data_IF_470982235441
#
_entry.id   IF_470982235441
#
_cell.length_a   1.000
_cell.length_b   1.000
_cell.length_c   1.000
_cell.angle_alpha   90.00
_cell.angle_beta   90.00
_cell.angle_gamma   90.00
#
_symmetry.space_group_name_H-M   'P 1'
#
loop_
_entity.id
_entity.type
_entity.pdbx_description
1 polymer ?
#
# COMPACT_ATOMS: atom_id res chain seq x y z
N UNK A 1 12.38 -6.25 -13.49
CA UNK A 1 11.83 -5.06 -12.93
C UNK A 1 13.68 -4.10 -12.56
N UNK A 2 14.57 -4.69 -11.61
CA UNK A 2 15.70 -4.26 -11.56
C UNK A 2 16.70 -3.07 -12.05
N UNK A 3 16.29 -3.48 -13.91
CA UNK A 3 17.03 -2.97 -15.08
C UNK A 3 16.20 -1.66 -15.54
N UNK A 4 15.00 -0.95 -15.06
CA UNK A 4 14.18 -0.05 -14.81
C UNK A 4 14.56 0.88 -14.07
N UNK A 5 14.98 0.17 -12.46
CA UNK A 5 14.54 1.32 -11.46
C UNK A 5 16.12 2.12 -11.48
N UNK A 6 15.76 3.23 -10.88
CA UNK A 6 17.13 3.77 -10.27
C UNK A 6 17.49 3.90 -8.88
N UNK A 7 17.78 2.89 -8.10
CA UNK A 7 18.15 2.73 -6.68
C UNK A 7 18.42 4.22 -6.02
N UNK A 8 18.53 4.52 -5.04
CA UNK A 8 18.25 5.96 -4.08
C UNK A 8 20.09 5.52 -3.78
N UNK A 9 20.94 6.15 -3.97
CA UNK A 9 22.84 5.95 -3.97
C UNK A 9 23.09 5.64 -2.32
N UNK A 10 22.11 6.16 -1.18
CA UNK A 10 22.14 5.80 0.25
C UNK A 10 21.36 4.71 0.85
N UNK A 11 22.15 3.89 1.09
CA UNK A 11 21.03 2.66 2.27
C UNK A 11 20.35 3.82 3.02
N UNK A 12 20.53 5.14 3.48
CA UNK A 12 19.24 5.25 4.29
C UNK A 12 18.15 5.94 2.98
N UNK A 13 17.04 5.84 3.27
CA UNK A 13 15.92 6.09 3.22
C UNK A 13 16.20 7.42 2.90
N UNK A 14 15.66 8.90 2.28
CA UNK A 14 15.64 9.75 1.83
C UNK A 14 14.57 10.14 3.16
N UNK A 15 14.93 11.53 3.77
CA UNK A 15 14.16 12.33 4.99
C UNK A 15 12.71 12.09 4.54
N UNK A 16 11.50 11.60 4.60
CA UNK A 16 10.41 12.06 3.58
C UNK A 16 9.65 12.13 4.87
N UNK A 17 8.40 13.14 4.93
CA UNK A 17 7.75 13.47 6.40
C UNK A 17 6.13 12.45 6.26
N UNK A 18 6.17 11.84 5.11
CA UNK A 18 5.37 10.95 4.77
C UNK A 18 5.02 9.66 4.24
N UNK A 19 4.93 8.72 4.78
CA UNK A 19 4.69 7.36 4.25
C UNK A 19 3.31 6.88 4.00
N UNK A 20 3.26 6.22 2.79
CA UNK A 20 1.65 5.79 2.25
C UNK A 20 1.99 4.33 2.14
N UNK A 21 1.41 3.54 3.14
CA UNK A 21 1.84 1.64 3.26
C UNK A 21 0.52 1.07 2.52
N UNK A 22 0.72 0.38 1.28
CA UNK A 22 0.05 -1.09 1.10
C UNK A 22 -0.03 -1.55 1.94
N UNK A 23 -1.35 -1.84 2.60
CA UNK A 23 -2.18 -2.56 4.32
C UNK A 23 -2.28 -4.33 3.07
N UNK A 24 -2.49 -4.13 2.49
CA UNK A 24 -2.92 -5.71 1.47
C UNK A 24 -0.84 -6.06 1.68
N UNK A 25 -0.46 -5.70 1.50
CA UNK A 25 1.05 -6.17 1.14
C UNK A 25 1.83 -6.38 2.47
N UNK A 26 1.46 -5.51 3.82
CA UNK A 26 2.18 -5.40 4.61
C UNK A 26 1.59 -6.71 5.63
N UNK A 27 0.13 -7.11 5.28
CA UNK A 27 -0.34 -8.27 5.94
C UNK A 27 0.84 -9.62 5.75
N UNK A 28 1.00 -9.45 4.71
CA UNK A 28 2.02 -10.98 4.19
C UNK A 28 3.51 -10.80 5.44
N UNK A 29 3.76 -9.66 5.21
CA UNK A 29 5.25 -9.52 5.87
C UNK A 29 5.16 -9.06 7.49
N UNK A 30 4.12 -8.76 8.31
CA UNK A 30 3.90 -8.35 9.41
C UNK A 30 3.79 -10.30 10.21
N UNK A 31 4.42 -10.04 11.18
CA UNK A 31 4.77 -11.59 11.92
C UNK A 31 3.21 -12.36 12.26
N UNK A 32 4.00 -13.45 11.88
CA UNK A 32 1.86 -14.29 11.88
C UNK A 32 2.77 -15.39 13.21
N UNK A 33 2.08 -15.50 14.07
CA UNK A 33 2.58 -16.68 15.63
C UNK A 33 1.62 -17.33 15.11
N UNK A 34 2.61 -18.53 14.46
CA UNK A 34 1.76 -20.21 14.66
C UNK A 34 1.38 -20.21 16.59
N UNK A 35 0.24 -20.72 16.50
CA UNK A 35 -1.14 -21.04 17.43
C UNK A 35 -0.93 -19.39 18.70
N UNK A 36 -0.89 -18.33 18.27
CA UNK A 36 -1.69 -17.07 18.40
C UNK A 36 -2.98 -16.62 18.00
N UNK A 37 -3.31 -15.89 18.50
CA UNK A 37 -4.68 -15.15 18.11
C UNK A 37 -4.76 -14.14 17.26
N UNK A 38 -5.96 -14.11 16.97
CA UNK A 38 -6.02 -12.64 16.14
C UNK A 38 -5.64 -11.63 16.57
N UNK A 39 -5.87 -11.62 18.06
CA UNK A 39 -5.22 -10.32 19.18
C UNK A 39 -3.81 -9.74 18.62
N UNK A 40 -2.93 -11.28 19.09
CA UNK A 40 -1.86 -11.32 18.54
C UNK A 40 -1.15 -10.80 17.47
N UNK A 41 -2.36 -10.86 16.45
CA UNK A 41 -1.61 -10.64 15.13
C UNK A 41 -1.73 -9.10 15.20
N UNK A 42 -2.56 -8.26 15.17
CA UNK A 42 -3.03 -7.05 15.53
C UNK A 42 -2.51 -6.60 16.34
N UNK A 43 -1.85 -6.61 17.71
CA UNK A 43 -0.94 -6.47 18.09
C UNK A 43 0.37 -6.04 17.48
N UNK A 44 0.77 -6.75 16.89
CA UNK A 44 2.06 -7.13 16.27
C UNK A 44 1.97 -5.86 14.69
N UNK A 45 0.96 -6.31 14.19
CA UNK A 45 0.64 -4.44 13.15
C UNK A 45 0.51 -3.66 13.49
N UNK A 46 -0.20 -3.32 14.87
CA UNK A 46 -0.13 -1.76 15.52
C UNK A 46 1.41 -1.58 15.72
N UNK A 47 1.89 -2.55 16.25
CA UNK A 47 3.70 -1.93 16.50
C UNK A 47 4.59 -1.64 15.37
N UNK A 48 4.28 -2.44 14.47
CA UNK A 48 4.81 -2.03 12.60
C UNK A 48 3.96 -0.50 12.87
N UNK A 49 3.00 -0.58 12.62
CA UNK A 49 2.36 0.89 12.77
C UNK A 49 2.72 2.46 13.56
N UNK A 50 3.00 1.57 14.60
CA UNK A 50 3.88 2.97 15.76
C UNK A 50 5.13 2.88 15.27
N UNK A 51 5.79 2.34 15.45
CA UNK A 51 7.40 2.47 14.34
C UNK A 51 7.32 3.28 13.25
N UNK A 52 6.23 3.49 12.49
CA UNK A 52 6.37 4.56 11.30
C UNK A 52 5.94 5.98 11.79
N UNK A 53 4.76 5.64 12.57
CA UNK A 53 4.54 6.93 13.76
C UNK A 53 5.06 7.92 13.76
N UNK A 54 6.57 7.21 14.78
CA UNK A 54 7.32 7.64 15.40
C UNK A 54 8.06 8.99 14.75
N UNK A 55 8.14 8.74 13.34
CA UNK A 55 9.34 9.31 12.28
C UNK A 55 8.36 10.45 11.42
N UNK A 56 6.73 9.96 10.53
CA UNK A 56 6.46 10.39 9.58
C UNK A 56 4.94 10.22 10.12
N UNK A 57 3.97 11.14 9.46
CA UNK A 57 2.53 10.72 8.85
C UNK A 57 2.43 9.70 8.27
N UNK A 58 1.60 8.92 8.45
CA UNK A 58 1.55 7.37 8.02
C UNK A 58 -0.16 7.18 7.26
N UNK A 59 -0.26 6.96 6.34
CA UNK A 59 -0.84 6.74 5.54
C UNK A 59 -1.38 5.06 5.23
N UNK A 60 -2.18 4.84 5.50
CA UNK A 60 -2.64 3.14 5.38
C UNK A 60 -3.78 2.62 4.48
N UNK A 61 -3.44 1.77 3.41
CA UNK A 61 -4.45 1.78 2.81
C UNK A 61 -4.93 0.29 2.29
N UNK A 62 -6.00 -0.21 2.32
CA UNK A 62 -6.33 -1.62 1.67
C UNK A 62 -7.22 -1.67 1.62
N UNK A 63 -6.94 -2.32 -0.12
CA UNK A 63 -8.03 -2.86 -1.02
C UNK A 63 -9.55 -2.82 -0.34
N UNK A 64 -10.51 -2.50 -1.04
CA UNK A 64 -11.90 -2.70 -0.65
C UNK A 64 -12.71 -3.93 -1.59
N UNK A 65 -13.38 -4.66 -0.45
CA UNK A 65 -14.29 -5.54 -1.10
C UNK A 65 -15.60 -5.33 -1.30
N UNK A 66 -16.67 -4.82 -2.80
CA UNK A 66 -17.86 -4.97 -3.00
C UNK A 66 -18.23 -6.25 -3.05
N UNK A 67 -19.16 -6.56 -2.78
CA UNK A 67 -20.34 -7.29 -3.03
C UNK A 67 -20.65 -7.29 -4.87
N UNK A 68 -20.67 -8.29 -5.11
CA UNK A 68 -21.15 -8.28 -6.96
C UNK A 68 -20.07 -6.95 -7.79
N UNK A 69 -18.85 -6.83 -7.43
CA UNK A 69 -17.91 -6.53 -8.40
C UNK A 69 -17.60 -7.63 -9.44
N UNK A 70 -16.96 -7.01 -10.55
CA UNK A 70 -16.16 -8.04 -11.83
C UNK A 70 -14.82 -9.07 -11.20
N UNK A 71 -14.16 -8.48 -10.01
CA UNK A 71 -13.49 -9.09 -10.05
C UNK A 71 -13.96 -10.19 -8.60
N UNK A 72 -14.92 -10.19 -7.89
CA UNK A 72 -15.67 -10.91 -7.57
C UNK A 72 -15.89 -12.47 -7.90
N UNK A 73 -16.47 -11.91 -9.53
CA UNK A 73 -16.69 -13.13 -10.08
C UNK A 73 -15.10 -14.32 -11.06
N UNK A 74 -13.89 -13.07 -10.52
CA UNK A 74 -13.22 -13.79 -10.99
C UNK A 74 -12.28 -14.60 -9.99
N UNK A 75 -12.20 -13.82 -8.91
CA UNK A 75 -12.54 -14.52 -6.93
C UNK A 75 -13.15 -15.90 -7.33
N UNK A 76 -14.66 -15.72 -7.39
CA UNK A 76 -15.30 -17.15 -6.86
C UNK A 76 -14.82 -18.31 -7.64
N UNK A 77 -14.45 -18.27 -8.77
CA UNK A 77 -13.44 -19.19 -9.82
C UNK A 77 -13.02 -19.99 -9.41
N UNK A 78 -11.71 -18.89 -8.37
CA UNK A 78 -10.65 -19.51 -7.69
C UNK A 78 -11.09 -20.09 -6.21
N UNK A 79 -12.42 -20.00 -5.63
CA UNK A 79 -12.89 -20.55 -4.27
C UNK A 79 -13.09 -21.91 -4.27
N UNK A 80 -12.99 -23.00 -5.14
CA UNK A 80 -13.15 -23.80 -5.11
C UNK A 80 -12.59 -24.66 -4.06
N UNK A 81 -12.76 -24.83 -2.88
CA UNK A 81 -12.54 -26.00 -2.10
C UNK A 81 -11.62 -24.71 -0.34
N UNK A 82 -11.78 -24.10 -0.52
CA UNK A 82 -10.96 -22.56 0.46
C UNK A 82 -12.33 -22.56 1.60
N UNK A 83 -11.58 -22.63 3.06
CA UNK A 83 -12.16 -22.95 3.81
C UNK A 83 -12.45 -21.38 4.16
N UNK A 84 -13.80 -20.71 4.92
CA UNK A 84 -14.31 -19.94 5.02
C UNK A 84 -14.05 -19.63 6.97
N UNK A 85 -13.59 -18.83 7.67
CA UNK A 85 -13.41 -19.18 9.11
C UNK A 85 -14.53 -17.45 9.29
N UNK A 86 -14.88 -17.90 10.38
CA UNK A 86 -15.54 -16.64 11.46
C UNK A 86 -14.10 -16.27 12.22
N UNK A 87 -14.10 -14.89 11.76
CA UNK A 87 -12.48 -13.91 12.92
C UNK A 87 -13.46 -13.35 13.40
N UNK A 88 -12.66 -13.57 14.88
CA UNK A 88 -12.96 -12.67 16.01
C UNK A 88 -11.39 -11.96 16.56
N UNK A 89 -11.02 -11.60 17.23
CA UNK A 89 -9.89 -11.16 18.26
C UNK A 89 -9.27 -12.10 19.54
N UNK A 90 -10.24 -13.15 19.33
CA UNK A 90 -10.14 -14.15 20.50
C UNK A 90 -9.67 -15.64 19.49
N UNK A 91 -9.99 -15.36 18.36
CA UNK A 91 -9.78 -16.44 16.99
C UNK A 91 -8.35 -17.29 17.17
N UNK A 92 -7.91 -18.28 17.58
CA UNK A 92 -6.74 -18.79 17.12
C UNK A 92 -6.48 -18.58 15.46
N UNK A 93 -5.18 -18.39 15.35
CA UNK A 93 -5.07 -17.57 14.28
C UNK A 93 -4.99 -19.21 13.03
N UNK A 94 -5.79 -19.45 12.02
CA UNK A 94 -5.53 -20.18 11.04
C UNK A 94 -3.96 -19.61 10.31
N UNK A 95 -3.70 -20.64 9.46
CA UNK A 95 -2.48 -20.74 8.46
C UNK A 95 -1.93 -19.20 7.69
N UNK A 96 -1.42 -18.77 7.71
CA UNK A 96 -1.66 -17.09 7.39
C UNK A 96 -2.08 -17.77 5.68
N UNK A 97 -1.22 -18.55 5.12
CA UNK A 97 -1.79 -18.41 3.66
C UNK A 97 -3.56 -18.84 3.63
N UNK A 98 -4.28 -19.04 4.13
CA UNK A 98 -5.42 -19.77 4.26
C UNK A 98 -6.25 -18.25 4.81
N UNK A 99 -5.97 -17.43 5.51
CA UNK A 99 -6.30 -16.30 5.76
C UNK A 99 -6.69 -15.22 4.67
N UNK A 100 -5.04 -15.35 4.23
CA UNK A 100 -4.96 -14.18 2.91
C UNK A 100 -5.05 -14.16 1.67
N UNK A 101 -5.45 -15.57 1.50
CA UNK A 101 -6.03 -15.96 -0.08
C UNK A 101 -7.64 -16.18 0.07
N UNK A 102 -8.06 -16.35 1.09
CA UNK A 102 -9.61 -16.05 0.91
C UNK A 102 -10.44 -15.00 1.58
N UNK A 103 -10.55 -14.57 0.14
CA UNK A 103 -11.20 -12.76 0.21
C UNK A 103 -11.92 -12.42 1.54
N UNK A 104 -12.88 -13.11 1.88
CA UNK A 104 -14.05 -13.50 3.22
C UNK A 104 -13.11 -13.43 3.91
N UNK A 105 -11.98 -14.26 4.59
CA UNK A 105 -11.25 -14.10 5.68
C UNK A 105 -10.13 -13.41 5.80
N UNK A 106 -9.93 -12.57 4.87
CA UNK A 106 -9.14 -11.34 4.27
C UNK A 106 -9.54 -9.84 4.94
N UNK A 107 -10.98 -10.09 4.04
CA UNK A 107 -11.57 -8.70 4.76
C UNK A 107 -12.15 -8.87 6.86
N UNK A 108 -12.04 -9.79 6.69
CA UNK A 108 -13.07 -10.16 8.24
C UNK A 108 -11.67 -9.33 8.86
N UNK A 109 -10.47 -10.04 8.57
CA UNK A 109 -8.80 -9.85 9.28
C UNK A 109 -8.96 -8.00 8.92
N UNK A 110 -9.40 -7.65 7.92
CA UNK A 110 -8.76 -6.31 8.04
C UNK A 110 -9.76 -4.95 8.54
N UNK A 111 -10.77 -5.72 8.89
CA UNK A 111 -12.05 -5.25 9.13
C UNK A 111 -11.42 -4.73 11.04
N UNK A 112 -11.15 -5.79 11.33
CA UNK A 112 -10.25 -6.09 13.07
C UNK A 112 -9.87 -5.22 12.81
N UNK A 113 -8.48 -5.02 12.28
CA UNK A 113 -7.19 -4.43 12.41
C UNK A 113 -7.92 -2.89 11.97
N UNK A 114 -8.87 -2.52 11.14
CA UNK A 114 -8.95 -1.05 11.00
C UNK A 114 -9.97 -0.41 12.45
N UNK A 115 -10.64 -1.39 13.23
CA UNK A 115 -11.30 -1.08 14.22
C UNK A 115 -10.76 -1.11 15.17
N UNK A 116 -9.73 -1.75 15.52
CA UNK A 116 -8.46 -1.69 16.32
C UNK A 116 -8.06 -0.07 16.63
N UNK A 117 -7.37 -0.17 14.90
CA UNK A 117 -6.69 1.06 15.25
C UNK A 117 -7.39 2.11 14.73
N UNK A 118 -8.80 2.30 14.70
CA UNK A 118 -9.68 3.24 14.71
C UNK A 118 -10.31 3.71 16.52
N UNK A 119 -10.27 2.98 17.23
CA UNK A 119 -10.90 2.46 18.16
C UNK A 119 -10.11 2.93 19.86
N UNK A 120 -9.02 1.94 19.36
CA UNK A 120 -8.03 2.29 20.31
C UNK A 120 -7.48 3.57 21.00
N UNK A 121 -8.32 4.14 22.15
CA UNK A 121 -7.83 5.40 22.44
C UNK A 121 -6.89 5.60 23.10
N UNK A 122 -6.06 4.69 23.46
CA UNK A 122 -4.68 4.28 24.54
C UNK A 122 -3.52 4.50 23.34
N UNK A 123 -3.83 3.56 22.39
CA UNK A 123 -2.86 3.99 21.27
C UNK A 123 -2.86 5.40 20.86
N UNK A 124 -3.84 6.20 19.92
CA UNK A 124 -3.83 7.49 19.89
C UNK A 124 -3.15 8.00 20.66
N UNK A 125 -3.93 8.21 22.39
CA UNK A 125 -3.06 9.06 23.40
C UNK A 125 -1.38 8.57 23.38
N UNK A 126 -0.65 7.30 23.31
CA UNK A 126 0.48 6.82 23.08
C UNK A 126 1.40 7.47 22.17
N UNK A 127 0.62 7.38 21.02
CA UNK A 127 1.91 6.99 19.91
C UNK A 127 0.99 8.49 18.77
N UNK A 128 0.02 8.73 18.65
CA UNK A 128 -0.09 9.53 17.78
C UNK A 128 -0.46 11.27 18.13
N UNK A 129 0.38 11.47 18.57
CA UNK A 129 1.08 13.21 19.12
C UNK A 129 1.39 14.29 17.62
N UNK A 130 2.91 13.80 17.48
CA UNK A 130 3.41 14.18 16.31
C UNK A 130 2.90 14.40 15.14
N UNK A 131 2.35 12.96 14.58
CA UNK A 131 2.52 12.88 13.40
C UNK A 131 1.00 12.13 13.43
N UNK A 132 0.18 11.69 11.96
CA UNK A 132 -1.14 11.72 12.36
C UNK A 132 -0.86 10.18 11.19
N UNK A 133 -2.47 9.68 11.36
CA UNK A 133 -2.44 8.19 10.93
C UNK A 133 -3.73 8.20 9.93
N UNK A 134 -3.70 8.20 8.70
CA UNK A 134 -4.68 7.84 7.88
C UNK A 134 -5.08 6.66 7.29
N UNK A 135 -6.42 6.36 7.97
CA UNK A 135 -7.04 4.89 7.50
C UNK A 135 -7.77 4.77 6.26
N UNK A 136 -7.78 4.16 5.16
CA UNK A 136 -8.20 3.76 3.90
C UNK A 136 -8.93 2.55 3.84
N UNK A 137 -9.80 2.31 4.34
CA UNK A 137 -10.74 0.84 4.02
C UNK A 137 -11.84 0.03 3.22
N UNK A 138 -12.59 -0.05 3.97
CA UNK A 138 -14.14 0.02 3.43
C UNK A 138 -15.19 1.06 2.72
N UNK A 139 -14.89 2.11 3.26
CA UNK A 139 -15.15 3.20 3.31
C UNK A 139 -14.87 3.91 2.69
N UNK A 140 -15.97 4.61 1.57
CA UNK A 140 -15.23 5.60 0.09
C UNK A 140 -14.39 6.87 1.18
N UNK A 141 -14.68 7.23 2.20
CA UNK A 141 -14.20 8.27 2.88
C UNK A 141 -12.66 7.78 3.55
N UNK A 142 -11.68 8.26 3.68
CA UNK A 142 -10.68 8.06 4.84
C UNK A 142 -10.72 8.54 5.83
N UNK A 143 -10.56 7.93 7.33
CA UNK A 143 -10.58 8.44 8.68
C UNK A 143 -8.84 9.02 8.81
N UNK A 144 -8.70 10.15 9.26
CA UNK A 144 -7.63 10.83 9.41
C UNK A 144 -7.89 10.72 11.38
N UNK A 145 -6.67 10.70 12.19
CA UNK A 145 -6.22 10.36 13.38
C UNK A 145 -5.33 10.97 14.12
N UNK A 146 -5.23 12.17 14.69
CA UNK A 146 -4.38 13.09 15.06
C UNK A 146 -4.25 13.48 16.25
N UNK A 147 -3.48 14.28 16.80
CA UNK A 147 -3.21 14.59 18.21
C UNK A 147 -4.40 14.12 18.82
N UNK A 148 -3.27 12.87 19.51
CA UNK A 148 -4.00 12.01 20.35
C UNK A 148 -5.48 11.53 20.73
N UNK A 149 -6.06 11.72 19.32
CA UNK A 149 -7.50 10.78 19.05
C UNK A 149 -8.35 12.20 18.39
N UNK A 150 -7.79 12.69 17.81
CA UNK A 150 -9.06 13.88 16.83
C UNK A 150 -9.14 13.00 15.79
N UNK A 151 -10.41 12.92 15.62
CA UNK A 151 -10.89 11.80 14.23
C UNK A 151 -11.42 13.03 13.10
N UNK A 152 -11.00 12.70 12.19
CA UNK A 152 -11.42 13.48 11.12
C UNK A 152 -11.43 12.40 9.78
N UNK A 153 -13.12 13.04 9.35
CA UNK A 153 -12.89 12.65 8.16
C UNK A 153 -12.49 13.44 6.41
N UNK A 154 -11.76 12.43 5.76
CA UNK A 154 -10.65 13.28 4.75
C UNK A 154 -11.38 12.67 3.71
N UNK A 155 -12.76 13.82 3.18
CA UNK A 155 -13.34 13.68 2.14
C UNK A 155 -13.05 14.22 0.81
N UNK A 156 -11.88 15.14 1.08
CA UNK A 156 -10.51 15.57 -0.10
C UNK A 156 -9.80 14.20 -0.72
N UNK A 157 -10.26 12.78 0.42
CA UNK A 157 -9.39 12.08 -0.41
C UNK A 157 -10.48 11.07 -0.49
N UNK A 158 -11.62 11.11 -0.97
CA UNK A 158 -13.37 9.97 -1.33
C UNK A 158 -12.57 9.39 -2.72
N UNK A 159 -12.69 8.52 -2.34
CA UNK A 159 -12.28 7.92 -3.65
C UNK A 159 -13.55 6.24 -3.77
N UNK A 160 -13.82 5.87 -5.45
CA UNK A 160 -14.89 4.47 -5.48
C UNK A 160 -13.65 3.95 -5.67
N UNK A 161 -12.61 3.47 -6.23
CA UNK A 161 -11.95 2.73 -6.24
C UNK A 161 -11.57 1.69 -5.63
N UNK A 162 -11.65 0.45 -5.74
CA UNK A 162 -11.86 -0.56 -5.33
C UNK A 162 -10.16 -0.82 -4.97
N UNK A 163 -9.74 -1.11 -5.57
CA UNK A 163 -7.96 -1.50 -5.75
C UNK A 163 -6.93 -0.36 -4.92
N UNK A 164 -6.51 -1.51 -4.12
CA UNK A 164 -5.19 -0.08 -3.21
C UNK A 164 -4.27 0.50 -4.05
N UNK A 165 -3.68 0.02 -5.12
CA UNK A 165 -2.70 0.43 -6.29
C UNK A 165 -3.10 1.68 -6.66
N UNK A 166 -4.33 2.20 -7.24
CA UNK A 166 -5.11 3.10 -7.39
C UNK A 166 -4.92 4.05 -6.53
N UNK A 167 -5.69 3.58 -5.40
CA UNK A 167 -6.06 4.89 -4.33
C UNK A 167 -4.34 5.44 -3.42
N UNK A 168 -3.47 4.26 -3.31
CA UNK A 168 -2.15 4.66 -2.96
C UNK A 168 -1.74 5.56 -4.09
N UNK A 169 -1.74 5.53 -5.17
CA UNK A 169 -1.30 6.81 -5.97
C UNK A 169 -2.11 8.06 -5.94
N UNK A 170 -3.27 7.78 -6.01
CA UNK A 170 -4.12 9.03 -5.49
C UNK A 170 -4.31 10.06 -4.48
N UNK A 171 -3.61 8.94 -3.38
CA UNK A 171 -3.26 9.91 -2.12
C UNK A 171 -2.67 10.44 -2.04
N UNK A 172 -1.12 9.86 -2.65
CA UNK A 172 0.51 10.37 -2.97
C UNK A 172 0.43 11.81 -3.61
N UNK A 173 -0.63 11.82 -4.54
CA UNK A 173 -0.93 13.26 -5.54
C UNK A 173 -1.99 13.85 -4.81
N UNK A 174 -2.51 13.71 -3.97
CA UNK A 174 -3.38 14.99 -2.92
C UNK A 174 -2.35 15.11 -1.92
N UNK A 175 -1.55 14.22 -1.43
CA UNK A 175 -0.32 14.77 -0.04
C UNK A 175 0.24 15.74 -0.53
N UNK A 176 0.74 15.46 -1.89
CA UNK A 176 1.75 16.42 -2.46
C UNK A 176 1.45 17.58 -2.36
N UNK A 177 0.29 17.81 -2.86
CA UNK A 177 -0.07 19.21 -2.71
C UNK A 177 0.11 19.81 -1.33
N UNK A 178 0.24 19.29 -0.49
CA UNK A 178 0.76 19.61 0.99
C UNK A 178 1.98 20.53 0.82
N UNK A 179 2.72 20.37 0.30
CA UNK A 179 4.36 20.28 0.34
C UNK A 179 5.22 19.83 0.57
N UNK A 180 4.60 18.21 1.73
CA UNK A 180 5.98 17.64 2.51
C UNK A 180 7.05 18.01 1.45
N UNK A 181 8.11 17.60 2.66
CA UNK A 181 9.76 17.38 2.08
C UNK A 181 9.98 16.36 1.25
N UNK A 182 9.05 15.24 1.29
CA UNK A 182 8.85 13.85 0.34
C UNK A 182 8.08 13.06 0.89
N UNK A 183 8.10 11.92 0.01
CA UNK A 183 6.54 10.65 0.02
C UNK A 183 7.24 9.55 -0.08
N UNK A 184 7.17 8.62 0.75
CA UNK A 184 7.72 6.99 0.71
C UNK A 184 6.04 6.29 0.73
N UNK A 185 6.44 5.37 -0.48
CA UNK A 185 5.12 4.65 -0.72
C UNK A 185 5.70 3.13 -0.48
N UNK A 186 5.24 2.57 0.27
CA UNK A 186 5.72 0.98 0.48
C UNK A 186 4.61 -0.39 0.09
N UNK A 187 4.73 -0.51 -1.66
CA UNK A 187 4.77 -1.55 -1.65
C UNK A 187 6.01 -2.39 -2.43
N UNK A 188 5.56 -3.59 -2.70
CA UNK A 188 6.14 -4.86 -3.64
C UNK A 188 5.20 -4.58 -4.85
N UNK A 189 4.51 -4.11 -5.23
CA UNK A 189 3.63 -4.35 -6.26
C UNK A 189 4.26 -3.98 -7.81
N UNK A 190 4.06 -4.19 -8.51
CA UNK A 190 4.78 -3.64 -9.85
C UNK A 190 3.46 -2.56 -10.52
N UNK A 191 2.29 -2.79 -10.45
CA UNK A 191 1.47 -1.79 -10.79
C UNK A 191 1.68 -0.83 -10.31
N UNK A 192 1.98 -0.58 -8.51
CA UNK A 192 2.09 0.71 -8.16
C UNK A 192 2.92 1.43 -8.48
N UNK A 193 4.48 0.59 -8.73
CA UNK A 193 5.58 1.01 -9.01
C UNK A 193 5.32 1.73 -10.58
N UNK A 194 4.60 1.30 -11.66
CA UNK A 194 4.13 1.53 -13.08
C UNK A 194 3.03 3.12 -13.00
N UNK A 195 2.37 3.03 -11.88
CA UNK A 195 1.61 4.05 -11.93
C UNK A 195 1.73 5.00 -11.00
N UNK A 196 3.27 4.80 -10.72
CA UNK A 196 3.80 6.14 -9.52
C UNK A 196 4.89 6.55 -10.55
N UNK A 197 4.93 6.26 -11.60
CA UNK A 197 6.36 6.71 -12.71
C UNK A 197 5.32 7.43 -13.62
N UNK A 198 4.20 6.54 -14.19
CA UNK A 198 3.04 7.23 -14.29
C UNK A 198 2.49 8.84 -14.14
N UNK A 199 2.04 8.76 -13.23
CA UNK A 199 1.14 10.37 -12.64
C UNK A 199 2.28 10.95 -11.86
N UNK A 200 3.83 10.25 -11.91
CA UNK A 200 4.58 11.63 -10.89
C UNK A 200 5.13 12.16 -12.68
N UNK A 201 5.18 11.75 -13.97
CA UNK A 201 5.48 12.29 -15.55
C UNK A 201 4.55 13.44 -15.86
N UNK A 202 3.29 12.90 -15.09
CA UNK A 202 1.90 13.57 -15.98
C UNK A 202 1.75 14.95 -15.04
N UNK A 203 1.62 14.92 -13.49
CA UNK A 203 1.32 15.75 -12.54
C UNK A 203 2.56 16.29 -12.08
N UNK A 204 3.93 16.07 -12.11
CA UNK A 204 5.13 17.09 -12.27
C UNK A 204 5.67 16.92 -10.63
N UNK A 205 5.42 16.44 -9.56
CA UNK A 205 5.40 16.50 -8.51
C UNK A 205 6.74 17.38 -8.17
N UNK A 206 7.76 18.32 -7.36
CA UNK A 206 8.78 18.69 -7.53
C UNK A 206 9.38 18.12 -6.35
N UNK A 207 8.60 17.12 -5.74
CA UNK A 207 9.51 16.45 -4.23
C UNK A 207 9.51 15.47 -4.55
N UNK A 208 10.53 14.82 -3.13
CA UNK A 208 10.97 13.59 -3.86
C UNK A 208 9.73 12.67 -3.24
N UNK A 209 9.74 11.50 -4.13
CA UNK A 209 8.64 10.19 -4.16
C UNK A 209 10.00 9.17 -4.55
N UNK A 210 9.69 8.34 -3.23
CA UNK A 210 10.72 7.13 -3.03
C UNK A 210 9.69 5.86 -3.06
N UNK A 211 9.95 4.81 -3.64
CA UNK A 211 9.07 3.52 -3.02
C UNK A 211 10.08 2.31 -2.74
N UNK A 212 9.25 1.84 -1.29
CA UNK A 212 9.88 0.85 -0.89
C UNK A 212 9.26 -0.47 -0.70
N UNK A 213 10.38 -1.34 -0.42
CA UNK A 213 9.33 -2.75 -0.34
C UNK A 213 8.91 -3.15 1.40
N UNK A 214 8.00 -3.58 1.32
CA UNK A 214 7.83 -3.69 2.97
C UNK A 214 8.79 -4.70 3.31
N UNK A 215 9.50 -5.92 2.74
CA UNK A 215 10.11 -6.66 3.05
C UNK A 215 11.69 -5.54 3.56
N UNK A 216 12.19 -5.47 4.64
CA UNK A 216 13.51 -4.96 4.90
C UNK A 216 14.52 -5.64 3.93
N UNK A 217 15.72 -4.59 3.82
CA UNK A 217 17.04 -4.85 3.27
C UNK A 217 16.80 -4.94 1.41
N UNK A 218 15.55 -4.29 0.73
CA UNK A 218 15.56 -4.71 -0.05
C UNK A 218 15.90 -2.95 -0.63
N UNK A 219 15.79 -3.06 -2.02
CA UNK A 219 16.46 -1.70 -2.69
C UNK A 219 15.40 -0.64 -2.47
N UNK A 220 15.34 0.63 -2.18
CA UNK A 220 14.86 1.72 -2.04
C UNK A 220 14.88 2.58 -3.45
N UNK A 221 13.87 2.36 -4.23
CA UNK A 221 13.81 2.87 -5.95
C UNK A 221 13.47 4.40 -5.72
N UNK A 222 14.39 5.16 -6.43
CA UNK A 222 14.05 6.72 -6.73
C UNK A 222 13.24 7.03 -7.78
N UNK A 223 11.54 7.31 -7.58
CA UNK A 223 10.53 7.59 -8.65
C UNK A 223 10.52 8.45 -9.66
N UNK A 224 11.67 10.08 -8.96
CA UNK A 224 11.75 10.61 -9.80
C UNK A 224 12.81 10.46 -10.71
N UNK A 225 13.87 9.93 -10.40
CA UNK A 225 14.57 9.32 -11.18
C UNK A 225 15.13 8.51 -12.01
N UNK A 226 14.25 7.93 -11.80
CA UNK A 226 13.66 6.17 -12.51
C UNK A 226 12.58 6.99 -13.70
N UNK A 227 12.26 8.36 -13.24
CA UNK A 227 10.92 8.68 -14.53
C UNK A 227 12.03 9.44 -15.30
N UNK A 228 12.75 10.12 -14.76
CA UNK A 228 14.07 11.38 -16.01
C UNK A 228 14.70 10.29 -16.62
N UNK A 229 15.33 9.21 -16.11
CA UNK A 229 15.98 8.12 -17.28
C UNK A 229 15.09 7.32 -18.29
N UNK A 230 13.59 7.30 -17.94
CA UNK A 230 13.23 6.53 -18.85
C UNK A 230 11.93 7.69 -19.16
N UNK A 231 12.20 8.66 -19.45
CA UNK A 231 10.95 9.54 -20.13
C UNK A 231 10.68 9.88 -21.83
N UNK A 232 11.65 9.38 -21.87
CA UNK A 232 11.27 8.88 -23.78
C UNK A 232 10.35 8.05 -23.79
N UNK A 233 10.47 6.54 -22.70
CA UNK A 233 9.77 5.21 -23.07
C UNK A 233 8.20 6.23 -22.33
N UNK A 234 8.52 6.28 -21.48
CA UNK A 234 6.79 7.39 -20.93
C UNK A 234 6.34 8.04 -21.77
N UNK A 235 6.72 8.89 -22.23
CA UNK A 235 6.37 10.21 -23.21
C UNK A 235 5.73 9.28 -24.67
N UNK A 236 5.89 7.92 -25.19
CA UNK A 236 5.81 7.44 -26.15
C UNK A 236 4.18 6.93 -25.66
N UNK A 237 4.33 6.67 -24.16
CA UNK A 237 3.17 5.78 -23.70
C UNK A 237 1.75 7.01 -23.06
N UNK A 238 2.18 8.06 -22.82
CA UNK A 238 0.97 9.30 -22.83
C UNK A 238 -0.06 8.94 -23.70
N UNK A 239 -0.06 8.81 -24.91
CA UNK A 239 -1.11 8.81 -25.59
C UNK A 239 -1.80 7.86 -25.35
N UNK A 240 -1.75 6.97 -24.03
CA UNK A 240 -2.17 5.78 -23.89
C UNK A 240 -3.22 5.79 -22.76
N UNK A 241 -3.94 4.94 -22.39
CA UNK A 241 -4.79 4.92 -21.10
C UNK A 241 -3.92 4.11 -19.89
N UNK A 242 -4.06 4.53 -18.42
CA UNK A 242 -3.02 4.04 -17.62
C UNK A 242 -3.43 2.48 -17.33
N UNK A 243 -4.42 1.95 -18.05
CA UNK A 243 -4.59 0.54 -18.06
C UNK A 243 -3.56 0.07 -19.21
N UNK A 244 -3.41 0.59 -20.65
CA UNK A 244 -2.56 0.38 -21.34
C UNK A 244 -1.23 0.47 -21.53
N UNK A 245 -1.39 1.70 -20.39
CA UNK A 245 0.62 1.58 -19.90
C UNK A 245 1.12 0.75 -18.88
N UNK A 246 0.46 -0.30 -18.11
CA UNK A 246 0.10 -1.37 -17.53
C UNK A 246 0.50 -2.43 -18.32
N UNK A 247 -0.04 -2.74 -19.48
CA UNK A 247 -0.03 -3.43 -19.86
C UNK A 247 1.08 -3.82 -20.89
N UNK A 248 1.07 -2.42 -21.60
CA UNK A 248 3.16 -2.14 -22.24
C UNK A 248 4.25 -2.57 -21.09
N UNK A 249 3.77 -2.12 -20.33
CA UNK A 249 5.41 -2.31 -19.55
C UNK A 249 4.85 -3.34 -18.88
N UNK A 250 4.54 -4.08 -18.69
CA UNK A 250 4.12 -5.80 -18.86
C UNK A 250 5.13 -6.88 -19.36
N UNK A 251 4.50 -6.15 -20.99
CA UNK A 251 4.96 -6.57 -21.55
C UNK A 251 6.44 -6.75 -22.37
N UNK A 252 6.87 -4.97 -22.06
CA UNK A 252 8.48 -4.86 -22.18
C UNK A 252 9.06 -5.70 -20.89
N UNK A 253 8.54 -5.51 -19.61
CA UNK A 253 9.00 -6.58 -18.82
C UNK A 253 9.43 -7.91 -18.54
N UNK A 254 8.32 -8.49 -19.69
CA UNK A 254 8.68 -10.03 -19.53
C UNK A 254 9.62 -10.07 -21.01
N UNK A 255 9.12 -9.13 -21.78
CA UNK A 255 10.52 -9.47 -23.20
C UNK A 255 11.95 -9.33 -22.71
N UNK A 256 12.61 -8.31 -21.61
CA UNK A 256 13.13 -8.20 -20.55
C UNK A 256 14.03 -9.27 -19.96
N UNK A 257 13.13 -10.08 -19.62
CA UNK A 257 13.40 -11.29 -19.08
C UNK A 257 14.08 -12.69 -19.93
N UNK A 258 13.04 -12.71 -20.82
CA UNK A 258 13.33 -13.62 -21.90
C UNK A 258 14.61 -13.56 -22.64
N UNK A 259 15.31 -11.80 -22.77
CA UNK A 259 16.54 -11.50 -23.43
C UNK A 259 17.41 -11.92 -22.50
N UNK A 260 17.70 -12.05 -20.86
CA UNK A 260 18.47 -11.70 -20.07
C UNK A 260 18.24 -13.73 -19.73
N UNK A 261 17.84 -14.80 -20.13
CA UNK A 261 17.73 -15.94 -20.17
C UNK A 261 18.39 -16.43 -20.87
N UNK A 262 19.38 -16.25 -22.11
CA UNK A 262 19.69 -16.54 -23.19
C UNK A 262 21.39 -15.70 -23.42
N UNK A 263 21.51 -15.95 -22.09
CA UNK A 263 23.08 -15.16 -22.20
C UNK A 263 23.94 -15.77 -21.07
#
# INVERSE_FOLDING_TARGET
MNQLQVEVSSRKTPSTDITIIDGSALLWVVHWSAGGTVKDYVANFRRHIENKLEKRDTYLVFDRYYDYSTKDVTRSVRKSGSRVHQLNVNTQLPPQKVVLTVTENKKQLIDIICSELKGDTAFHRDHIHKHKLVVTSQDKTPVEISNGGVIINRSDMDTTHEEADVVLVQQMLTVSRENPAGITVVSDDTDVFVLLLHYYLEDGPTLLVSMESPIKDRVVVDIGKTAEKHQTLFQKSLLLTPFLVVTLLHAVLALGKTLSSKS
#
